data_IF_302522008335
#
_entry.id   IF_302522008335
#
_cell.length_a   1.000
_cell.length_b   1.000
_cell.length_c   1.000
_cell.angle_alpha   90.00
_cell.angle_beta   90.00
_cell.angle_gamma   90.00
#
_symmetry.space_group_name_H-M   'P 1'
#
loop_
_entity.id
_entity.type
_entity.pdbx_description
1 polymer ?
#
# COMPACT_ATOMS: atom_id res chain seq x y z
N UNK A 1 12.25 13.23 -5.45
CA UNK A 1 11.20 12.25 -6.27
C UNK A 1 11.38 10.53 -5.46
N UNK A 2 10.50 10.06 -4.65
CA UNK A 2 10.72 8.41 -4.35
C UNK A 2 11.11 7.84 -5.53
N UNK A 3 12.36 7.19 -5.86
CA UNK A 3 12.66 5.94 -7.04
C UNK A 3 11.94 4.46 -6.42
N UNK A 4 10.37 4.81 -6.53
CA UNK A 4 10.38 3.37 -5.94
C UNK A 4 10.55 1.63 -6.29
N UNK A 5 11.13 1.89 -7.29
CA UNK A 5 11.59 0.57 -8.37
C UNK A 5 13.02 0.41 -7.97
N UNK A 6 13.77 0.98 -6.96
CA UNK A 6 14.95 0.87 -6.57
C UNK A 6 14.96 0.56 -4.62
N UNK A 7 14.05 1.23 -4.28
CA UNK A 7 13.28 1.12 -2.92
C UNK A 7 13.12 -0.28 -2.53
N UNK A 8 14.12 -0.85 -1.40
CA UNK A 8 13.54 -2.18 -0.23
C UNK A 8 12.69 -1.45 0.35
N UNK A 9 11.83 -2.43 1.37
CA UNK A 9 11.20 -2.47 2.28
C UNK A 9 12.43 -1.72 3.83
N UNK A 10 13.25 -2.18 3.48
CA UNK A 10 13.72 -2.07 4.52
C UNK A 10 14.41 -0.80 4.47
N UNK A 11 14.98 -0.07 3.34
CA UNK A 11 15.55 1.09 3.25
C UNK A 11 13.91 2.20 3.32
N UNK A 12 12.73 1.66 2.53
CA UNK A 12 11.82 2.62 3.14
C UNK A 12 11.81 2.82 4.64
N UNK A 13 11.89 1.75 5.70
CA UNK A 13 11.44 1.66 7.01
C UNK A 13 12.65 2.77 7.59
N UNK A 14 13.91 2.57 7.20
CA UNK A 14 14.76 3.76 7.45
C UNK A 14 14.62 4.80 7.31
N UNK A 15 14.50 5.07 6.15
CA UNK A 15 13.74 6.46 5.33
C UNK A 15 12.79 7.02 5.96
N UNK A 16 11.53 6.63 6.36
CA UNK A 16 10.47 7.19 7.26
C UNK A 16 10.93 7.26 9.03
N UNK A 17 11.88 6.04 9.55
CA UNK A 17 12.27 6.75 10.41
C UNK A 17 12.91 7.71 10.89
N UNK A 18 13.86 7.96 9.89
CA UNK A 18 14.82 9.01 9.76
C UNK A 18 13.91 10.52 9.06
N UNK A 19 12.50 9.96 8.58
CA UNK A 19 12.23 11.61 8.06
C UNK A 19 12.63 12.14 6.88
N UNK A 20 13.16 11.33 6.47
CA UNK A 20 13.54 11.17 4.99
C UNK A 20 12.32 11.74 3.91
N UNK A 21 11.20 11.10 4.32
CA UNK A 21 9.99 11.22 3.82
C UNK A 21 9.19 10.79 5.14
N UNK A 22 8.01 11.01 4.26
CA UNK A 22 6.35 10.34 4.88
C UNK A 22 5.92 9.53 4.43
N UNK A 23 5.51 8.70 5.38
CA UNK A 23 4.01 7.28 4.90
C UNK A 23 3.41 7.89 3.80
N UNK A 24 2.76 8.95 3.98
CA UNK A 24 1.79 9.68 2.74
C UNK A 24 2.29 9.98 1.27
N UNK A 25 3.81 10.73 1.56
CA UNK A 25 4.41 11.01 0.61
C UNK A 25 5.13 9.22 -0.48
N UNK A 26 5.23 8.36 0.64
CA UNK A 26 5.51 7.02 -0.49
C UNK A 26 4.07 6.26 -0.90
N UNK A 27 3.14 6.38 0.19
CA UNK A 27 1.84 5.65 -0.65
C UNK A 27 1.37 6.42 -1.91
N UNK A 28 1.72 7.85 -2.18
CA UNK A 28 1.57 8.85 -3.13
C UNK A 28 2.21 8.01 -4.63
N UNK A 29 3.70 8.31 -4.28
CA UNK A 29 4.69 7.71 -5.08
C UNK A 29 4.05 6.71 -5.50
N UNK A 30 3.45 5.36 -4.87
CA UNK A 30 2.77 4.27 -5.69
C UNK A 30 1.35 4.32 -6.10
N UNK A 31 0.53 5.33 -5.77
CA UNK A 31 -0.69 5.18 -6.06
C UNK A 31 -0.31 6.41 -7.55
N UNK A 32 0.82 7.42 -7.68
CA UNK A 32 0.84 7.75 -9.11
C UNK A 32 1.13 6.76 -9.86
N UNK A 33 2.42 5.83 -9.75
CA UNK A 33 2.77 5.08 -10.40
C UNK A 33 1.56 4.05 -11.13
N UNK A 34 0.72 3.86 -10.01
CA UNK A 34 -0.55 2.77 -10.19
C UNK A 34 -1.46 3.48 -11.15
N UNK A 35 -1.49 4.70 -11.14
CA UNK A 35 -2.65 5.93 -12.41
C UNK A 35 -1.60 5.52 -13.55
N UNK A 36 -0.51 5.53 -13.67
CA UNK A 36 0.07 5.50 -15.02
C UNK A 36 0.40 4.00 -15.85
N UNK A 37 0.47 3.36 -15.19
CA UNK A 37 0.94 2.10 -15.36
C UNK A 37 0.01 0.97 -15.03
N UNK A 38 -0.69 0.80 -14.30
CA UNK A 38 -1.86 -0.78 -14.32
C UNK A 38 -2.88 -0.44 -15.56
N UNK A 39 -3.12 0.73 -16.26
CA UNK A 39 -4.03 0.64 -17.02
C UNK A 39 -3.52 -0.58 -18.35
N UNK A 40 -2.16 -0.38 -18.45
CA UNK A 40 -1.45 -1.46 -19.08
C UNK A 40 -1.21 -2.61 -19.17
N UNK A 41 -0.72 -2.87 -17.38
CA UNK A 41 -0.71 -4.32 -17.26
C UNK A 41 -1.80 -4.99 -16.12
N UNK A 42 -2.65 -4.45 -15.92
CA UNK A 42 -3.84 -4.72 -14.92
C UNK A 42 -3.35 -5.58 -13.34
N UNK A 43 -2.07 -5.10 -13.05
CA UNK A 43 -1.90 -5.86 -11.64
C UNK A 43 -2.68 -5.55 -10.43
N UNK A 44 -3.68 -4.64 -10.97
CA UNK A 44 -4.35 -4.15 -9.44
C UNK A 44 -6.05 -4.06 -10.18
N UNK A 45 -6.95 -5.31 -8.92
CA UNK A 45 -8.12 -4.81 -9.53
C UNK A 45 -9.03 -3.65 -8.90
N UNK A 46 -8.18 -3.33 -7.56
CA UNK A 46 -9.03 -2.45 -6.39
C UNK A 46 -8.01 -1.63 -5.86
N UNK A 47 -8.01 -0.47 -5.51
CA UNK A 47 -7.44 0.08 -5.07
C UNK A 47 -8.53 1.41 -4.09
N UNK A 48 -7.89 1.40 -2.71
CA UNK A 48 -8.38 1.74 -1.32
C UNK A 48 -8.67 3.39 -1.52
N UNK A 49 -9.63 3.80 -1.14
CA UNK A 49 -10.17 5.31 -0.88
C UNK A 49 -9.24 5.67 -0.01
N UNK A 50 -9.13 4.63 0.86
CA UNK A 50 -8.32 5.23 2.38
C UNK A 50 -7.00 4.84 3.10
N UNK A 51 -6.25 4.86 1.55
CA UNK A 51 -4.84 4.69 1.52
C UNK A 51 -4.13 5.60 2.33
N UNK A 52 -4.23 6.74 1.58
CA UNK A 52 -3.77 8.27 2.43
C UNK A 52 -3.75 8.77 3.37
N UNK A 53 -5.87 8.34 4.20
CA UNK A 53 -5.79 7.94 5.37
C UNK A 53 -4.88 7.28 6.26
N UNK A 54 -4.59 5.88 6.15
CA UNK A 54 -3.70 5.18 6.78
C UNK A 54 -2.67 5.39 6.57
N UNK A 55 -2.17 6.46 5.37
CA UNK A 55 -0.36 6.68 5.90
C UNK A 55 0.03 7.72 6.47
N UNK A 56 -1.10 8.70 6.69
CA UNK A 56 -1.42 10.10 7.59
C UNK A 56 -1.85 9.44 8.98
N UNK A 57 -1.83 8.24 9.75
CA UNK A 57 -2.08 7.88 10.87
C UNK A 57 -0.62 6.82 11.42
N UNK A 58 -0.25 6.44 10.40
CA UNK A 58 1.24 5.72 9.94
C UNK A 58 2.04 6.96 10.62
N UNK A 59 2.64 7.76 10.14
CA UNK A 59 2.83 9.09 9.94
C UNK A 59 3.15 9.57 11.56
N UNK A 60 1.51 9.71 12.14
CA UNK A 60 1.27 10.21 13.42
C UNK A 60 2.11 8.75 14.85
N UNK A 61 1.74 7.80 14.00
CA UNK A 61 2.47 6.68 15.41
C UNK A 61 3.97 6.94 15.09
N UNK A 62 4.67 7.01 13.49
CA UNK A 62 5.90 7.45 13.58
C UNK A 62 6.45 8.72 14.39
N UNK A 63 5.82 9.51 14.46
CA UNK A 63 6.31 11.19 15.35
C UNK A 63 6.12 10.70 16.33
N UNK A 64 5.59 9.59 17.12
CA UNK A 64 5.24 9.51 18.64
C UNK A 64 6.57 8.29 19.20
N UNK A 65 7.23 8.12 18.17
CA UNK A 65 8.57 6.94 18.37
C UNK A 65 7.93 5.68 18.07
N UNK A 66 6.11 5.19 17.69
CA UNK A 66 6.37 3.55 17.63
C UNK A 66 7.06 3.59 16.55
N UNK A 67 7.01 2.23 16.47
CA UNK A 67 8.45 1.18 16.07
C UNK A 67 7.63 -0.30 14.81
N UNK A 68 7.31 -0.33 14.45
CA UNK A 68 7.44 -1.97 13.88
C UNK A 68 7.70 -2.25 12.37
N UNK A 69 7.98 -3.42 11.63
CA UNK A 69 8.88 -3.86 10.74
C UNK A 69 8.40 -3.03 9.36
N UNK A 70 6.59 -2.77 9.74
CA UNK A 70 6.45 -2.71 8.17
C UNK A 70 5.44 -1.18 8.79
N UNK A 71 5.17 -0.33 9.97
CA UNK A 71 4.62 0.79 9.86
C UNK A 71 5.09 1.70 8.94
N UNK A 72 3.90 2.12 7.96
CA UNK A 72 3.90 3.08 6.73
C UNK A 72 4.26 2.56 5.73
N UNK A 73 4.62 1.29 5.83
CA UNK A 73 4.71 0.54 4.35
C UNK A 73 3.54 0.20 3.37
N UNK A 74 3.51 0.08 2.32
CA UNK A 74 2.51 -0.27 1.46
C UNK A 74 2.18 -0.97 1.07
N UNK A 75 1.40 -1.87 0.72
CA UNK A 75 0.92 -3.74 0.31
C UNK A 75 0.15 -4.26 -0.71
N UNK A 76 0.75 -4.66 -1.58
CA UNK A 76 -0.64 -5.07 -1.99
C UNK A 76 -0.61 -7.15 -2.09
N UNK A 77 -1.91 -7.11 -2.04
CA UNK A 77 -2.52 -8.07 -1.12
C UNK A 77 -3.53 -9.46 -1.49
N UNK A 78 -3.24 -9.57 -2.84
CA UNK A 78 -4.30 -10.54 -3.14
C UNK A 78 -5.77 -10.72 -3.03
N UNK A 79 -6.58 -11.05 -3.59
CA UNK A 79 -8.06 -10.57 -3.27
C UNK A 79 -8.91 -11.62 -3.17
N UNK A 80 -8.46 -12.86 -2.98
CA UNK A 80 -8.50 -13.87 -2.28
C UNK A 80 -8.11 -14.00 -0.63
N UNK A 81 -7.57 -13.14 -0.51
CA UNK A 81 -6.87 -12.28 1.28
C UNK A 81 -8.48 -11.89 2.01
N UNK A 82 -9.20 -12.16 2.87
CA UNK A 82 -10.10 -11.91 3.18
C UNK A 82 -9.49 -10.24 4.43
N UNK A 83 -10.13 -8.96 3.62
CA UNK A 83 -10.36 -8.36 4.30
C UNK A 83 -11.42 -7.44 4.98
N UNK A 84 -11.38 -7.24 5.97
CA UNK A 84 -12.70 -6.86 6.84
C UNK A 84 -12.83 -5.55 6.55
N UNK A 85 -14.45 -5.40 5.13
CA UNK A 85 -15.12 -4.00 5.39
C UNK A 85 -14.67 -3.76 4.11
N UNK A 86 -13.67 -4.74 3.59
CA UNK A 86 -13.74 -4.30 1.64
C UNK A 86 -13.66 -5.66 1.29
N UNK A 87 -14.02 -5.29 -0.83
CA UNK A 87 -14.93 -6.46 -1.52
C UNK A 87 -13.08 -7.13 -1.68
N UNK A 88 -13.96 -8.59 -1.52
CA UNK A 88 -13.05 -9.96 -1.93
C UNK A 88 -13.92 -10.32 -3.03
N UNK A 89 -13.22 -10.78 -4.63
CA UNK A 89 -13.87 -10.84 -6.14
C UNK A 89 -13.37 -12.16 -5.96
N UNK A 90 -12.23 -12.30 -5.32
CA UNK A 90 -11.24 -13.71 -5.76
C UNK A 90 -10.58 -13.52 -7.00
N UNK A 91 -10.94 -12.59 -7.80
CA UNK A 91 -10.78 -12.21 -9.15
C UNK A 91 -11.10 -13.23 -10.54
N UNK A 92 -12.59 -13.33 -10.01
CA UNK A 92 -14.19 -14.12 -10.56
C UNK A 92 -15.53 -13.68 -10.84
N UNK A 93 -15.68 -13.48 -11.89
CA UNK A 93 -17.02 -13.09 -11.72
C UNK A 93 -18.72 -14.16 -11.43
N UNK A 94 -17.57 -14.76 -11.00
CA UNK A 94 -18.52 -16.23 -10.40
C UNK A 94 -18.26 -16.23 -8.82
N UNK A 95 -19.38 -16.08 -7.66
CA UNK A 95 -19.64 -15.62 -6.05
C UNK A 95 -18.15 -16.42 -5.62
N UNK A 96 -17.56 -17.46 -5.99
CA UNK A 96 -16.38 -18.64 -5.52
C UNK A 96 -14.89 -18.73 -5.67
N UNK A 97 -14.32 -17.88 -6.61
CA UNK A 97 -12.73 -18.51 -7.45
C UNK A 97 -12.25 -17.13 -7.48
N UNK A 98 -10.59 -17.36 -7.24
CA UNK A 98 -9.55 -16.68 -6.67
C UNK A 98 -8.05 -16.11 -7.53
N UNK A 99 -7.98 -14.74 -7.51
CA UNK A 99 -6.40 -13.75 -7.89
C UNK A 99 -6.45 -12.55 -7.99
N UNK A 100 -5.58 -12.07 -7.45
CA UNK A 100 -4.50 -10.72 -7.07
C UNK A 100 -5.49 -9.20 -6.53
N UNK A 101 -5.40 -8.40 -5.29
CA UNK A 101 -6.04 -7.25 -5.32
C UNK A 101 -4.74 -6.72 -4.14
N UNK A 102 -5.00 -4.78 -4.17
CA UNK A 102 -4.01 -4.09 -3.03
C UNK A 102 -5.10 -4.48 -1.63
N UNK A 103 -3.79 -4.13 -0.37
CA UNK A 103 -4.30 -3.40 0.83
C UNK A 103 -3.26 -2.77 1.80
N UNK A 104 -3.32 -1.72 1.94
CA UNK A 104 -2.79 -1.53 3.38
C UNK A 104 -1.75 -1.62 3.83
N UNK A 105 -1.19 -0.69 4.95
CA UNK A 105 -0.02 -0.41 5.65
C UNK A 105 -0.50 -0.62 6.66
N UNK A 106 0.25 -1.15 7.72
CA UNK A 106 -0.07 -1.88 9.13
C UNK A 106 0.63 0.23 9.93
#
# INVERSE_FOLDING_TARGET
>A
MIDIHKLTIKDAREALSSKKFTAKELAQAYLDNISKVNKDINAYLEVYDDVLKQADAADEKISKGETSPLLGIPMGIKDNILIKGKRATSGSNLPWVVLQKILLMV
#
